data_IF_451913135118
#
_entry.id   IF_451913135118
#
_cell.length_a   1.000
_cell.length_b   1.000
_cell.length_c   1.000
_cell.angle_alpha   90.00
_cell.angle_beta   90.00
_cell.angle_gamma   90.00
#
_symmetry.space_group_name_H-M   'P 1'
#
loop_
_entity.id
_entity.type
_entity.pdbx_description
1 polymer ?
#
# COMPACT_ATOMS: atom_id res chain seq x y z
N UNK A 1 9.67 1.60 14.24
CA UNK A 1 8.86 0.68 14.24
C UNK A 1 10.08 -0.63 14.96
N UNK A 2 10.16 -0.92 16.14
CA UNK A 2 11.09 -1.91 17.17
C UNK A 2 11.08 -3.42 15.84
N UNK A 3 12.17 -4.39 15.51
CA UNK A 3 12.07 -5.29 14.84
C UNK A 3 10.85 -6.57 15.29
N UNK A 4 10.52 -6.70 16.68
CA UNK A 4 8.85 -7.57 17.36
C UNK A 4 7.81 -7.53 16.76
N UNK A 5 7.73 -5.80 16.86
CA UNK A 5 6.80 -5.31 16.44
C UNK A 5 6.36 -4.99 14.99
N UNK A 6 7.55 -4.91 14.40
CA UNK A 6 7.31 -4.97 12.95
C UNK A 6 6.69 -6.66 12.30
N UNK A 7 7.31 -7.28 13.05
CA UNK A 7 6.89 -9.10 12.75
C UNK A 7 5.93 -9.63 12.64
N UNK A 8 5.01 -8.66 14.06
CA UNK A 8 4.07 -8.32 14.48
C UNK A 8 2.75 -8.29 13.61
N UNK A 9 3.40 -6.85 13.18
CA UNK A 9 2.26 -6.48 11.73
C UNK A 9 2.30 -7.40 10.75
N UNK A 10 3.79 -7.23 10.36
CA UNK A 10 3.12 -8.12 8.69
C UNK A 10 3.38 -9.91 9.09
N UNK A 11 3.41 -10.24 10.43
CA UNK A 11 2.53 -11.50 10.77
C UNK A 11 1.02 -11.30 10.48
N UNK A 12 0.26 -10.24 10.72
CA UNK A 12 -1.30 -10.36 10.45
C UNK A 12 -1.55 -9.98 9.32
N UNK A 13 -0.64 -9.87 7.84
CA UNK A 13 -0.89 -9.79 6.60
C UNK A 13 -1.77 -10.83 6.12
N UNK A 14 -3.09 -10.57 5.47
CA UNK A 14 -3.75 -11.92 5.06
C UNK A 14 -4.36 -11.22 3.09
N UNK A 15 -4.63 -12.43 2.72
CA UNK A 15 -4.80 -12.27 1.38
C UNK A 15 -6.67 -11.47 1.06
N UNK A 16 -7.36 -11.90 2.06
CA UNK A 16 -8.51 -11.23 2.56
C UNK A 16 -8.12 -9.69 2.38
N UNK A 17 -7.14 -8.73 3.08
CA UNK A 17 -7.06 -7.45 2.84
C UNK A 17 -6.47 -6.89 1.57
N UNK A 18 -6.09 -7.88 0.63
CA UNK A 18 -6.58 -7.17 -1.13
C UNK A 18 -7.77 -6.82 -1.25
N UNK A 19 -8.87 -7.14 -0.54
CA UNK A 19 -10.44 -6.74 -0.55
C UNK A 19 -10.60 -6.76 -1.87
N UNK A 20 -11.22 -5.97 -3.18
CA UNK A 20 -11.69 -5.79 -4.14
C UNK A 20 -10.30 -6.31 -5.45
N UNK A 21 -9.37 -6.08 -4.94
CA UNK A 21 -8.22 -6.32 -5.72
C UNK A 21 -7.68 -7.92 -5.14
N UNK A 22 -8.27 -8.79 -4.56
CA UNK A 22 -8.06 -9.80 -4.73
C UNK A 22 -8.85 -10.60 -5.29
N UNK A 23 -10.15 -10.41 -5.93
CA UNK A 23 -11.60 -10.89 -6.37
C UNK A 23 -11.73 -11.16 -7.99
N UNK A 24 -10.21 -10.03 -8.75
CA UNK A 24 -10.66 -10.46 -9.93
C UNK A 24 -11.14 -9.56 -10.77
N UNK A 25 -12.07 -8.73 -10.26
CA UNK A 25 -12.86 -7.74 -10.36
C UNK A 25 -12.62 -6.21 -10.46
N UNK A 26 -11.35 -5.78 -10.67
CA UNK A 26 -10.72 -4.83 -10.99
C UNK A 26 -10.57 -4.27 -12.15
N UNK A 27 -11.23 -3.01 -12.30
CA UNK A 27 -11.01 -2.39 -13.51
C UNK A 27 -10.14 -1.44 -13.49
N UNK A 28 -9.04 -1.52 -14.69
CA UNK A 28 -7.92 -0.79 -14.18
C UNK A 28 -8.06 1.12 -14.86
N UNK A 29 -7.89 2.13 -15.14
CA UNK A 29 -8.20 3.53 -15.84
C UNK A 29 -8.50 3.86 -16.30
N UNK A 30 -8.51 3.17 -17.61
CA UNK A 30 -9.12 3.13 -19.20
C UNK A 30 -10.37 1.91 -18.67
N UNK A 31 -10.85 0.90 -17.93
CA UNK A 31 -12.03 0.55 -17.84
C UNK A 31 -12.10 -0.62 -18.15
N UNK A 32 -11.13 -1.03 -18.45
CA UNK A 32 -10.95 -2.72 -19.13
C UNK A 32 -10.06 -3.92 -17.43
N UNK A 33 -11.04 -4.44 -17.80
CA UNK A 33 -10.59 -5.99 -16.66
C UNK A 33 -9.56 -6.04 -16.77
N UNK A 34 -8.54 -6.09 -15.48
CA UNK A 34 -7.05 -6.61 -15.25
C UNK A 34 -7.19 -7.69 -14.17
N UNK A 35 -6.27 -8.23 -14.40
CA UNK A 35 -5.98 -9.39 -13.00
C UNK A 35 -5.02 -8.75 -12.75
N UNK A 36 -4.67 -8.93 -11.18
CA UNK A 36 -3.88 -8.18 -10.74
C UNK A 36 -3.05 -9.11 -10.12
N UNK A 37 -1.71 -9.36 -10.41
CA UNK A 37 -0.77 -10.03 -9.17
C UNK A 37 -0.20 -9.69 -8.44
N UNK A 38 0.08 -9.84 -6.84
CA UNK A 38 0.35 -9.40 -5.74
C UNK A 38 2.09 -9.52 -6.05
N UNK A 39 2.80 -8.41 -6.01
CA UNK A 39 3.85 -7.98 -5.61
C UNK A 39 4.68 -7.42 -4.67
N UNK A 40 6.30 -8.12 -4.18
CA UNK A 40 6.79 -7.25 -2.99
C UNK A 40 6.89 -5.60 -4.12
N UNK A 41 7.40 -4.99 -2.88
CA UNK A 41 7.55 -3.57 -3.03
C UNK A 41 9.16 -3.58 -3.81
N UNK A 42 9.89 -4.43 -3.32
CA UNK A 42 11.17 -4.48 -4.01
C UNK A 42 11.13 -4.59 -5.70
N UNK A 43 9.87 -5.26 -6.15
CA UNK A 43 10.39 -5.72 -7.51
C UNK A 43 9.20 -4.78 -8.49
N UNK A 44 8.85 -3.61 -7.87
CA UNK A 44 8.09 -2.46 -8.37
C UNK A 44 9.38 -1.29 -9.69
N UNK A 45 8.80 -1.46 -10.34
CA UNK A 45 9.58 -0.72 -11.33
C UNK A 45 9.36 0.83 -11.30
N UNK A 46 10.17 1.72 -12.19
CA UNK A 46 9.52 3.13 -12.39
C UNK A 46 8.91 3.29 -12.90
N UNK A 47 7.65 4.32 -12.95
CA UNK A 47 6.84 4.63 -13.57
C UNK A 47 5.45 3.54 -13.03
N UNK A 48 4.49 3.21 -13.74
CA UNK A 48 3.35 2.54 -13.69
C UNK A 48 3.40 0.98 -13.70
N UNK A 49 3.26 0.58 -12.62
CA UNK A 49 3.17 -1.11 -12.66
C UNK A 49 1.84 -1.75 -13.21
N UNK A 50 1.20 -2.02 -14.10
CA UNK A 50 0.23 -2.45 -14.99
C UNK A 50 0.05 -4.06 -14.41
N UNK A 51 -1.30 -4.42 -14.40
CA UNK A 51 -1.42 -5.92 -13.31
C UNK A 51 -0.38 -6.18 -12.17
N UNK A 52 -0.36 -4.89 -11.45
CA UNK A 52 0.32 -5.42 -10.09
C UNK A 52 -0.55 -4.27 -9.11
N UNK A 53 -0.42 -5.40 -8.17
CA UNK A 53 -1.13 -4.80 -6.93
C UNK A 53 0.13 -5.38 -5.56
N UNK A 54 0.35 -4.33 -5.07
CA UNK A 54 1.27 -4.17 -3.63
C UNK A 54 0.36 -4.50 -2.47
N UNK A 55 0.56 -5.46 -1.26
CA UNK A 55 -0.07 -5.17 0.14
C UNK A 55 1.10 -5.05 1.41
N UNK A 56 0.84 -4.24 2.27
CA UNK A 56 1.36 -3.61 2.75
C UNK A 56 1.12 -3.34 4.33
N UNK A 57 2.15 -2.50 5.46
CA UNK A 57 1.29 -2.42 6.92
C UNK A 57 1.97 -0.76 6.62
N UNK A 58 1.22 -0.01 7.20
CA UNK A 58 1.76 1.58 7.84
C UNK A 58 2.61 1.24 8.82
N UNK A 59 4.06 2.10 8.52
CA UNK A 59 4.23 2.22 9.52
C UNK A 59 4.56 3.44 9.98
N UNK A 60 4.24 4.80 9.43
CA UNK A 60 4.25 6.34 10.16
C UNK A 60 2.97 6.65 9.21
N UNK A 61 2.91 7.88 9.32
CA UNK A 61 2.20 8.72 8.60
C UNK A 61 2.97 10.69 8.73
N UNK A 62 2.95 11.56 7.94
CA UNK A 62 3.41 12.64 7.84
C UNK A 62 2.42 13.38 7.10
N UNK A 63 2.02 14.47 7.32
CA UNK A 63 1.31 15.85 6.61
C UNK A 63 2.47 16.72 6.35
N UNK A 64 2.56 17.98 5.09
CA UNK A 64 2.59 19.16 5.89
C UNK A 64 2.00 20.22 5.76
N UNK A 65 2.32 21.03 6.41
CA UNK A 65 1.23 22.13 6.23
C UNK A 65 0.15 22.30 5.66
N UNK A 66 0.17 22.39 4.20
CA UNK A 66 -0.16 22.76 3.33
C UNK A 66 -1.46 21.15 3.05
N UNK A 67 -1.25 20.32 4.21
CA UNK A 67 -1.99 19.29 4.07
C UNK A 67 -1.94 18.10 2.97
N UNK A 68 -1.27 18.50 1.77
CA UNK A 68 -1.17 17.53 0.67
C UNK A 68 0.06 17.51 0.28
N UNK A 69 1.05 16.67 0.07
CA UNK A 69 0.31 15.08 -0.17
C UNK A 69 -0.39 14.31 1.57
N UNK A 70 -1.14 13.23 1.38
CA UNK A 70 -0.56 12.59 3.11
C UNK A 70 0.34 11.66 2.42
N UNK A 71 1.21 11.83 3.61
CA UNK A 71 2.58 10.92 3.08
C UNK A 71 2.25 9.54 4.32
N UNK A 72 2.62 8.29 3.91
CA UNK A 72 2.73 7.37 4.86
C UNK A 72 4.02 6.53 4.55
N UNK A 73 4.72 5.62 5.52
CA UNK A 73 6.12 4.61 5.24
C UNK A 73 5.07 3.01 5.06
N UNK A 74 5.15 1.92 3.63
CA UNK A 74 4.55 1.32 3.77
C UNK A 74 5.49 -0.04 3.47
N UNK A 75 5.34 -1.15 4.12
CA UNK A 75 6.40 -2.31 4.51
C UNK A 75 5.69 -3.50 4.22
N UNK A 76 6.34 -4.44 3.49
CA UNK A 76 5.61 -5.54 3.32
C UNK A 76 6.47 -7.11 3.28
N UNK A 77 7.93 -6.69 4.04
CA UNK A 77 8.48 -7.76 4.43
C UNK A 77 9.85 -7.02 5.66
N UNK A 78 10.51 -8.28 6.31
CA UNK A 78 10.90 -7.80 7.58
C UNK A 78 12.37 -7.34 6.99
N UNK A 79 12.94 -7.63 6.14
CA UNK A 79 14.31 -7.45 5.59
C UNK A 79 14.34 -6.46 4.59
N UNK A 80 13.07 -5.79 4.28
CA UNK A 80 12.67 -5.31 2.75
C UNK A 80 13.01 -3.71 2.89
N UNK A 81 13.26 -2.88 2.41
CA UNK A 81 13.08 -1.74 2.53
C UNK A 81 11.81 -0.80 2.60
N UNK A 82 11.78 0.23 3.59
CA UNK A 82 10.20 1.03 3.38
C UNK A 82 10.08 2.21 2.59
N UNK A 83 8.82 1.45 1.42
CA UNK A 83 8.32 2.44 0.69
C UNK A 83 7.76 3.77 1.15
N UNK A 84 7.94 5.27 0.77
CA UNK A 84 7.23 6.35 0.66
C UNK A 84 6.07 6.26 0.15
N UNK A 85 4.54 6.30 0.33
CA UNK A 85 3.50 6.15 -0.69
C UNK A 85 3.02 7.79 -0.14
N UNK A 86 2.21 8.16 -1.36
CA UNK A 86 2.06 9.72 -1.46
C UNK A 86 0.56 10.04 -1.76
N UNK A 87 -1.10 10.19 -1.50
CA UNK A 87 -1.86 10.36 -1.66
C UNK A 87 -2.04 11.77 -1.82
N UNK A 88 -2.77 12.10 -2.94
CA UNK A 88 -3.26 13.59 -3.64
C UNK A 88 -4.72 13.19 -3.27
N UNK A 89 -5.41 14.42 -3.87
CA UNK A 89 -6.79 14.62 -4.02
C UNK A 89 -7.51 13.94 -2.81
N UNK A 90 -7.03 13.96 -1.74
CA UNK A 90 -8.09 13.35 -0.72
C UNK A 90 -8.61 14.58 0.01
N UNK A 91 -9.61 14.04 1.01
CA UNK A 91 -10.64 14.86 2.04
C UNK A 91 -9.71 15.26 3.40
N UNK A 92 -9.50 16.24 3.84
CA UNK A 92 -8.40 16.31 5.29
C UNK A 92 -9.05 15.51 6.43
N UNK A 93 -10.16 14.95 6.43
CA UNK A 93 -10.79 13.54 6.97
C UNK A 93 -10.34 12.49 7.06
N UNK A 94 -9.63 12.50 5.82
CA UNK A 94 -9.07 10.94 4.87
C UNK A 94 -7.48 10.70 5.89
N UNK A 95 -7.18 9.17 5.90
CA UNK A 95 -5.63 8.85 6.50
C UNK A 95 -5.86 7.21 6.78
N UNK A 96 -4.85 7.24 7.30
CA UNK A 96 -4.09 5.33 7.59
C UNK A 96 -3.64 5.28 9.15
N UNK A 97 -3.47 4.68 9.93
CA UNK A 97 -3.25 4.07 11.01
C UNK A 97 -1.99 3.65 11.29
N UNK A 98 -1.04 3.37 11.92
CA UNK A 98 0.09 2.63 11.61
C UNK A 98 -0.64 1.04 12.54
N UNK A 99 -0.15 0.38 11.68
CA UNK A 99 -0.50 -1.33 11.82
C UNK A 99 -1.55 -1.45 10.99
N UNK A 100 -1.72 -0.50 9.95
CA UNK A 100 -3.15 -0.47 9.22
C UNK A 100 -2.71 -1.28 7.80
N UNK A 101 -3.46 -2.27 6.62
CA UNK A 101 -2.96 -2.84 6.08
C UNK A 101 -3.68 -1.87 4.62
N UNK A 102 -2.84 -1.40 3.35
CA UNK A 102 -2.90 -1.04 2.94
C UNK A 102 -2.50 -1.60 1.52
N UNK A 103 -3.53 -1.71 0.16
CA UNK A 103 -2.80 -2.60 -0.94
C UNK A 103 -3.71 -1.74 -1.70
N UNK A 104 -2.43 -1.51 -2.66
CA UNK A 104 -2.68 -0.42 -3.48
C UNK A 104 -1.85 -0.80 -5.36
N UNK A 105 -3.37 -0.87 -6.20
CA UNK A 105 -3.17 -1.27 -7.42
C UNK A 105 -2.71 -0.45 -8.00
N UNK A 106 -1.88 -0.69 -9.20
CA UNK A 106 -0.69 -0.47 -10.33
C UNK A 106 -0.78 0.32 -10.33
#
# INVERSE_FOLDING_TARGET
VKGKKLQNMLGSLRSSHLGPYGDGHYQGPSGQKVELQRRPLSALQPGVNTGTVILGKVLFSLTTEEKVPFTFGLVDSIEGPCFAVTVYNMVQSWGVLIGDSVAIPE
#
